data_IF_576820992501
#
_entry.id   IF_576820992501
#
_cell.length_a   1.000
_cell.length_b   1.000
_cell.length_c   1.000
_cell.angle_alpha   90.00
_cell.angle_beta   90.00
_cell.angle_gamma   90.00
#
_symmetry.space_group_name_H-M   'P 1'
#
loop_
_entity.id
_entity.type
_entity.pdbx_description
1 polymer ?
#
# COMPACT_ATOMS: atom_id res chain seq x y z
N UNK A 1 -4.97 29.89 29.29
CA UNK A 1 -5.92 30.64 27.89
C UNK A 1 -5.08 30.26 26.61
N UNK A 2 -3.76 30.62 26.41
CA UNK A 2 -2.69 30.42 25.66
C UNK A 2 -2.81 29.20 25.37
N UNK A 3 -2.29 28.13 26.19
CA UNK A 3 -2.08 26.60 25.96
C UNK A 3 -3.50 25.79 25.66
N UNK A 4 -4.76 26.11 25.56
CA UNK A 4 -5.77 25.67 25.58
C UNK A 4 -6.31 26.21 23.94
N UNK A 5 -5.54 27.14 23.14
CA UNK A 5 -4.95 27.62 22.15
C UNK A 5 -4.66 26.54 21.10
N UNK A 6 -3.50 26.58 21.66
CA UNK A 6 -2.57 25.70 20.75
C UNK A 6 -2.72 24.30 20.55
N UNK A 7 -3.39 23.66 21.92
CA UNK A 7 -4.00 22.22 21.84
C UNK A 7 -5.17 22.20 20.89
N UNK A 8 -6.23 23.29 20.85
CA UNK A 8 -7.28 22.74 19.84
C UNK A 8 -6.63 22.92 18.43
N UNK A 9 -6.15 24.23 18.18
CA UNK A 9 -5.15 23.77 17.07
C UNK A 9 -4.43 22.62 16.64
N UNK A 10 -3.75 22.35 17.41
CA UNK A 10 -3.38 20.62 17.04
C UNK A 10 -4.48 19.75 16.90
N UNK A 11 -5.16 19.79 17.63
CA UNK A 11 -6.45 18.71 17.69
C UNK A 11 -7.37 18.87 15.95
N UNK A 12 -7.75 20.15 15.58
CA UNK A 12 -8.39 20.44 14.58
C UNK A 12 -7.10 20.19 13.17
N UNK A 13 -6.01 20.09 13.17
CA UNK A 13 -4.67 19.73 12.41
C UNK A 13 -4.79 18.23 12.67
N UNK A 14 -4.81 17.95 13.44
CA UNK A 14 -4.90 16.23 13.44
C UNK A 14 -6.24 15.95 12.21
N UNK A 15 -7.53 16.19 13.17
CA UNK A 15 -8.54 15.89 12.75
C UNK A 15 -9.00 16.21 11.38
N UNK A 16 -8.50 17.62 10.56
CA UNK A 16 -9.15 18.20 9.34
C UNK A 16 -8.36 17.62 8.66
N UNK A 17 -6.63 17.39 8.79
CA UNK A 17 -5.46 17.17 7.66
C UNK A 17 -5.29 15.67 7.88
N UNK A 18 -4.73 15.10 8.45
CA UNK A 18 -4.48 13.72 9.08
C UNK A 18 -4.72 12.57 9.26
N UNK A 19 -6.40 12.65 9.47
CA UNK A 19 -7.76 11.99 9.38
C UNK A 19 -7.66 11.62 7.85
N UNK A 20 -8.28 12.25 7.02
CA UNK A 20 -8.47 12.60 5.59
C UNK A 20 -7.34 12.05 4.60
N UNK A 21 -6.40 12.06 4.88
CA UNK A 21 -4.99 11.81 4.44
C UNK A 21 -4.83 10.17 4.55
N UNK A 22 -4.74 10.18 5.83
CA UNK A 22 -4.30 9.05 6.38
C UNK A 22 -5.15 7.76 5.77
N UNK A 23 -6.55 8.05 6.57
CA UNK A 23 -7.75 6.67 6.43
C UNK A 23 -7.65 6.01 5.45
N UNK A 24 -7.58 6.38 3.58
CA UNK A 24 -7.84 5.56 2.64
C UNK A 24 -6.38 4.91 2.39
N UNK A 25 -5.10 5.01 3.10
CA UNK A 25 -4.50 4.22 3.89
C UNK A 25 -4.60 2.92 3.80
N UNK A 26 -5.54 2.72 4.48
CA UNK A 26 -6.05 1.35 4.87
C UNK A 26 -6.65 0.40 4.02
N UNK A 27 -7.00 1.49 2.72
CA UNK A 27 -7.54 0.25 1.52
C UNK A 27 -5.92 0.01 0.83
N UNK A 28 -4.56 1.06 0.81
CA UNK A 28 -3.35 0.66 0.61
C UNK A 28 -2.74 -0.58 1.41
N UNK A 29 -2.53 -0.65 2.58
CA UNK A 29 -2.65 -1.27 3.48
C UNK A 29 -3.57 -2.75 3.30
N UNK A 30 -4.36 -3.15 2.88
CA UNK A 30 -5.53 -4.07 2.55
C UNK A 30 -4.86 -4.70 1.43
N UNK A 31 -4.61 -4.16 0.60
CA UNK A 31 -4.02 -4.28 -0.30
C UNK A 31 -2.14 -5.17 -0.04
N UNK A 32 -1.66 -4.59 0.65
CA UNK A 32 -0.04 -4.98 1.01
C UNK A 32 -0.21 -6.13 1.77
N UNK A 33 -0.77 -6.26 3.12
CA UNK A 33 -0.92 -7.58 4.13
C UNK A 33 -1.87 -8.66 3.08
N UNK A 34 -2.64 -8.31 2.19
CA UNK A 34 -3.34 -9.50 1.65
C UNK A 34 -2.03 -10.42 0.63
N UNK A 35 -1.07 -9.49 0.44
CA UNK A 35 -0.50 -10.19 -0.73
C UNK A 35 0.41 -11.95 0.01
N UNK A 36 0.57 -11.71 1.44
CA UNK A 36 1.07 -13.13 2.19
C UNK A 36 -0.32 -14.22 2.14
N UNK A 37 -1.01 -13.42 1.60
CA UNK A 37 -2.55 -14.62 1.16
C UNK A 37 -2.28 -14.75 -0.08
N UNK A 38 -2.56 -14.05 -0.57
CA UNK A 38 -3.14 -14.34 -2.19
C UNK A 38 -1.54 -14.75 -3.33
N UNK A 39 -0.42 -14.08 -2.90
CA UNK A 39 0.62 -14.55 -3.85
C UNK A 39 1.50 -15.48 -2.92
N UNK A 40 1.08 -16.46 -1.75
CA UNK A 40 1.73 -17.30 -1.37
C UNK A 40 0.51 -18.53 -2.17
N UNK A 41 -1.24 -18.61 -1.97
CA UNK A 41 -1.60 -19.38 -2.83
C UNK A 41 -0.90 -19.45 -4.51
N UNK A 42 -1.10 -17.92 -4.87
CA UNK A 42 0.10 -18.32 -6.26
C UNK A 42 1.27 -18.91 -6.67
N UNK A 43 1.63 -18.78 -5.40
CA UNK A 43 3.31 -19.85 -5.36
C UNK A 43 2.67 -21.17 -5.16
N UNK A 44 2.00 -21.87 -4.91
CA UNK A 44 1.98 -23.36 -4.61
C UNK A 44 1.53 -23.58 -5.85
N UNK A 45 0.98 -22.69 -6.63
CA UNK A 45 0.81 -23.46 -7.97
C UNK A 45 1.64 -23.69 -9.11
N UNK A 46 2.91 -23.10 -8.41
CA UNK A 46 4.37 -22.44 -9.25
C UNK A 46 5.55 -23.56 -9.32
N UNK A 47 6.57 -23.87 -10.38
CA UNK A 47 7.68 -24.45 -9.99
C UNK A 47 8.75 -23.94 -8.76
N UNK A 48 8.60 -24.49 -7.37
CA UNK A 48 9.60 -24.17 -6.45
C UNK A 48 10.76 -24.54 -6.90
N UNK A 49 11.38 -25.01 -7.78
CA UNK A 49 13.01 -25.51 -8.11
C UNK A 49 13.29 -24.32 -8.81
N UNK A 50 13.34 -22.92 -8.62
CA UNK A 50 13.96 -21.89 -9.48
C UNK A 50 15.26 -21.97 -9.92
N UNK A 51 15.96 -22.27 -8.85
CA UNK A 51 17.40 -22.27 -9.36
C UNK A 51 17.88 -23.65 -9.70
N UNK A 52 17.28 -24.61 -10.27
CA UNK A 52 17.41 -25.60 -11.29
C UNK A 52 17.43 -26.81 -9.99
N UNK A 53 17.01 -28.44 -10.42
CA UNK A 53 16.04 -29.32 -9.60
C UNK A 53 15.25 -29.97 -10.52
N UNK A 54 14.85 -30.81 -10.64
CA UNK A 54 14.15 -32.23 -11.44
C UNK A 54 13.52 -33.03 -10.15
N UNK A 55 13.87 -33.20 -8.63
CA UNK A 55 13.59 -34.20 -8.02
C UNK A 55 12.24 -33.42 -7.76
N UNK A 56 11.32 -34.62 -7.91
CA UNK A 56 9.59 -34.50 -6.94
C UNK A 56 9.17 -34.89 -5.93
N UNK A 57 10.31 -35.18 -5.12
CA UNK A 57 10.01 -35.79 -3.45
C UNK A 57 10.96 -34.42 -3.34
N UNK A 58 11.59 -33.11 -3.28
CA UNK A 58 12.08 -32.26 -3.04
C UNK A 58 11.49 -30.98 -2.65
N UNK A 59 11.32 -30.68 -1.81
CA UNK A 59 11.13 -28.87 -1.72
C UNK A 59 12.29 -28.13 -1.88
N UNK A 60 12.18 -27.30 -2.84
CA UNK A 60 13.06 -26.46 -2.82
C UNK A 60 13.26 -25.24 -2.27
N UNK A 61 12.49 -23.87 -3.21
CA UNK A 61 12.25 -22.95 -2.42
C UNK A 61 10.41 -22.60 -2.11
N UNK A 62 10.00 -22.67 -1.27
CA UNK A 62 8.76 -22.73 -0.68
C UNK A 62 8.07 -21.05 -0.66
N UNK A 63 7.24 -20.17 -0.24
CA UNK A 63 6.37 -19.30 -0.54
C UNK A 63 6.54 -18.36 0.12
N UNK A 64 6.98 -18.65 1.27
CA UNK A 64 7.06 -18.19 2.37
C UNK A 64 9.04 -17.79 2.28
N UNK A 65 9.67 -18.61 1.66
CA UNK A 65 11.67 -18.09 1.75
C UNK A 65 11.25 -17.08 0.38
N UNK A 66 10.40 -17.52 -0.51
CA UNK A 66 10.37 -16.68 -1.52
C UNK A 66 9.90 -14.97 -1.19
N UNK A 67 9.20 -15.26 -0.06
CA UNK A 67 8.53 -13.45 0.25
C UNK A 67 9.93 -12.61 0.51
N UNK A 68 11.55 -12.98 1.05
CA UNK A 68 11.99 -12.88 1.39
C UNK A 68 12.48 -11.55 0.43
N UNK A 69 12.14 -11.65 -1.03
CA UNK A 69 12.52 -11.05 -1.82
C UNK A 69 12.06 -9.62 -1.83
N UNK A 70 10.43 -9.40 -1.29
CA UNK A 70 10.58 -7.68 -0.88
C UNK A 70 11.64 -7.37 0.12
N UNK A 71 12.20 -8.06 1.26
CA UNK A 71 13.14 -7.48 1.95
C UNK A 71 14.16 -7.26 1.15
N UNK A 72 14.95 -7.82 0.21
CA UNK A 72 15.87 -7.51 -0.81
C UNK A 72 15.80 -6.60 -1.63
N UNK A 73 14.61 -6.05 -2.42
CA UNK A 73 14.17 -5.13 -3.15
C UNK A 73 14.27 -4.00 -2.04
N UNK A 74 13.48 -3.67 -0.74
CA UNK A 74 13.54 -2.65 -0.03
C UNK A 74 15.34 -2.24 0.47
N UNK A 75 16.00 -2.82 0.81
CA UNK A 75 17.18 -2.76 1.47
C UNK A 75 17.87 -2.13 0.04
N UNK A 76 18.01 -2.52 -1.03
CA UNK A 76 18.40 -1.73 -2.63
C UNK A 76 17.37 -0.43 -2.83
N UNK A 77 16.28 -0.55 -2.96
CA UNK A 77 15.30 0.50 -3.55
C UNK A 77 15.50 1.68 -2.30
N UNK A 78 15.08 1.47 -0.98
CA UNK A 78 15.17 2.99 -0.43
C UNK A 78 16.55 3.34 -0.44
N UNK A 79 17.72 3.16 -0.03
CA UNK A 79 19.01 3.96 -0.81
C UNK A 79 18.74 4.96 -2.29
N UNK A 80 18.66 4.07 -3.54
CA UNK A 80 18.41 4.33 -4.58
C UNK A 80 17.54 5.58 -5.01
N UNK A 81 16.00 5.54 -3.80
CA UNK A 81 15.37 6.45 -3.82
C UNK A 81 15.69 7.17 -3.08
N UNK A 82 16.52 7.82 -2.18
CA UNK A 82 16.54 8.62 -1.20
C UNK A 82 17.47 9.22 -1.36
N UNK A 83 18.98 8.28 -1.92
CA UNK A 83 20.57 8.89 -2.09
C UNK A 83 20.41 9.46 -3.55
N UNK A 84 19.88 8.73 -4.51
CA UNK A 84 19.47 9.24 -6.33
C UNK A 84 18.60 9.76 -6.77
N UNK A 85 16.86 9.18 -6.62
CA UNK A 85 15.88 9.25 -7.30
C UNK A 85 15.02 10.81 -6.98
N UNK A 86 15.39 11.27 -5.55
CA UNK A 86 15.05 12.34 -4.93
C UNK A 86 15.53 13.60 -5.41
N UNK A 87 16.81 13.78 -5.33
CA UNK A 87 17.74 14.64 -5.34
C UNK A 87 18.05 14.62 -7.26
N UNK A 88 17.57 13.51 -7.67
CA UNK A 88 17.27 14.30 -9.32
C UNK A 88 16.13 14.98 -9.81
N UNK A 89 14.97 14.53 -8.89
CA UNK A 89 13.80 14.77 -9.56
C UNK A 89 13.75 16.50 -8.77
N UNK A 90 14.68 16.68 -7.56
CA UNK A 90 14.61 18.02 -6.97
C UNK A 90 15.64 18.71 -8.29
N UNK A 91 17.10 18.19 -8.62
CA UNK A 91 17.68 19.14 -9.57
C UNK A 91 16.75 19.45 -11.05
N UNK A 92 16.17 18.43 -11.44
CA UNK A 92 15.07 18.91 -12.60
C UNK A 92 14.09 19.90 -12.36
N UNK A 93 13.86 20.36 -10.95
CA UNK A 93 12.87 20.87 -10.97
C UNK A 93 11.68 20.35 -10.51
N UNK A 94 11.58 19.15 -10.32
CA UNK A 94 10.49 18.10 -10.38
C UNK A 94 9.57 18.34 -8.68
N UNK A 95 8.49 18.43 -8.83
CA UNK A 95 8.17 18.74 -7.44
C UNK A 95 7.33 17.46 -6.68
N UNK A 96 8.52 16.53 -6.87
CA UNK A 96 7.88 15.22 -5.79
C UNK A 96 7.86 15.43 -4.48
N UNK A 97 6.95 16.30 -4.05
CA UNK A 97 6.87 16.25 -2.56
C UNK A 97 5.91 15.04 -1.79
N UNK A 98 6.06 14.80 -0.75
CA UNK A 98 5.63 13.93 0.20
C UNK A 98 4.57 12.99 -0.20
N UNK A 99 3.29 14.15 -0.45
CA UNK A 99 2.05 13.52 -0.83
C UNK A 99 1.85 12.97 -2.56
N UNK A 100 3.01 13.13 -3.20
CA UNK A 100 3.18 12.46 -4.34
C UNK A 100 3.97 11.23 -4.50
N UNK A 101 5.04 11.24 -3.65
CA UNK A 101 5.07 10.08 -3.36
C UNK A 101 4.31 9.09 -2.65
N UNK A 102 3.56 9.62 -1.96
CA UNK A 102 2.62 8.41 -0.91
C UNK A 102 1.66 8.16 -2.48
N UNK A 103 1.04 9.15 -3.09
CA UNK A 103 0.31 8.87 -3.96
C UNK A 103 0.99 7.54 -4.95
N UNK A 104 2.10 8.25 -5.53
CA UNK A 104 3.06 7.10 -6.43
C UNK A 104 2.84 5.29 -5.65
N UNK A 105 3.43 5.75 -4.60
CA UNK A 105 3.98 4.50 -3.73
C UNK A 105 2.40 4.02 -3.94
N UNK A 106 0.99 4.51 -3.15
CA UNK A 106 -0.12 4.19 -3.27
C UNK A 106 -0.63 3.01 -4.63
N UNK A 107 -0.54 4.11 -5.61
CA UNK A 107 -0.70 3.76 -7.61
C UNK A 107 -0.04 2.21 -7.60
N UNK A 108 1.42 2.34 -7.57
CA UNK A 108 2.37 0.85 -7.49
C UNK A 108 1.74 -0.43 -7.01
N UNK A 109 1.57 -0.28 -5.34
CA UNK A 109 0.82 -1.59 -4.96
C UNK A 109 -0.39 -1.71 -5.14
N UNK A 110 -1.32 -0.98 -6.06
CA UNK A 110 -2.70 -1.35 -6.86
C UNK A 110 -2.03 -1.99 -8.06
N UNK A 111 -0.94 -1.44 -8.72
CA UNK A 111 -0.79 -1.85 -10.00
C UNK A 111 0.17 -3.17 -9.94
N UNK A 112 0.85 -3.62 -8.80
CA UNK A 112 1.60 -5.02 -8.50
C UNK A 112 0.40 -6.09 -8.39
N UNK A 113 -0.82 -5.93 -7.80
CA UNK A 113 -1.79 -7.03 -7.71
C UNK A 113 -2.61 -6.97 -9.27
N UNK A 114 -2.59 -5.86 -9.94
CA UNK A 114 -3.00 -6.03 -11.43
C UNK A 114 -2.34 -6.76 -12.30
N UNK A 115 -1.40 -6.91 -11.72
CA UNK A 115 -0.10 -7.67 -12.21
C UNK A 115 0.11 -9.33 -12.00
N UNK A 116 -0.66 -9.57 -10.51
CA UNK A 116 -0.47 -10.62 -10.23
C UNK A 116 -1.80 -11.18 -10.38
N UNK A 117 -3.21 -10.43 -10.96
CA UNK A 117 -4.50 -10.91 -11.42
C UNK A 117 -4.29 -11.72 -12.88
N UNK A 118 -3.06 -10.99 -13.70
CA UNK A 118 -3.35 -10.93 -15.14
C UNK A 118 -2.29 -12.01 -15.26
N UNK A 119 -1.19 -12.79 -14.20
CA UNK A 119 -0.72 -14.01 -13.99
C UNK A 119 -1.44 -15.27 -13.44
N UNK A 120 -2.47 -14.58 -12.62
CA UNK A 120 -3.38 -15.72 -12.00
C UNK A 120 -3.92 -16.80 -12.91
N UNK A 121 -4.41 -16.46 -13.90
CA UNK A 121 -5.20 -17.59 -14.59
C UNK A 121 -4.37 -18.49 -15.42
N UNK A 122 -3.23 -17.84 -15.97
CA UNK A 122 -2.20 -18.68 -16.71
C UNK A 122 -1.17 -19.66 -15.92
N UNK A 123 -0.85 -19.39 -14.18
CA UNK A 123 -0.70 -20.10 -13.50
C UNK A 123 -1.51 -20.92 -13.01
N UNK A 124 -3.16 -20.92 -12.90
CA UNK A 124 -3.91 -21.75 -12.92
C UNK A 124 -4.10 -22.82 -13.83
N UNK A 125 -3.84 -22.32 -14.69
CA UNK A 125 -4.15 -23.44 -16.02
C UNK A 125 -3.23 -24.33 -16.35
N UNK A 126 -2.00 -23.93 -15.95
CA UNK A 126 -0.28 -24.16 -16.38
C UNK A 126 -0.63 -25.72 -15.13
N UNK A 127 -1.22 -25.46 -13.62
CA UNK A 127 -0.99 -26.39 -12.74
C UNK A 127 -2.14 -27.71 -12.84
N UNK A 128 -3.16 -26.80 -13.35
CA UNK A 128 -4.26 -28.01 -13.90
C UNK A 128 -4.29 -29.20 -15.20
N UNK A 129 -3.07 -28.45 -16.00
CA UNK A 129 -2.63 -29.38 -17.07
C UNK A 129 -1.66 -30.74 -16.39
N UNK A 130 -1.04 -30.69 -15.38
CA UNK A 130 -0.03 -31.12 -14.88
C UNK A 130 -0.96 -32.55 -14.35
N UNK A 131 -2.23 -32.47 -13.95
CA UNK A 131 -3.02 -33.39 -13.15
C UNK A 131 -3.18 -33.22 -11.59
N UNK A 132 -2.83 -32.59 -11.23
CA UNK A 132 -2.12 -32.10 -9.90
C UNK A 132 -3.68 -31.52 -8.94
N UNK A 133 -3.98 -32.21 -8.12
CA UNK A 133 -5.34 -31.19 -7.08
C UNK A 133 -5.35 -29.99 -7.07
N UNK A 134 -5.72 -29.33 -7.32
CA UNK A 134 -5.90 -27.58 -6.99
C UNK A 134 -6.42 -27.39 -5.12
N UNK A 135 -7.34 -28.88 -4.77
CA UNK A 135 -7.54 -28.60 -3.57
C UNK A 135 -6.22 -28.90 -2.14
N UNK A 136 -5.63 -29.28 -2.99
CA UNK A 136 -3.87 -29.91 -2.37
C UNK A 136 -3.52 -29.06 -2.64
N UNK A 137 -2.76 -27.74 -3.41
CA UNK A 137 -1.96 -26.85 -3.66
C UNK A 137 -0.87 -26.64 -2.85
N UNK A 138 -1.55 -26.31 -1.08
CA UNK A 138 -0.51 -26.02 -0.50
C UNK A 138 0.97 -27.58 -0.38
N UNK A 139 0.33 -28.41 -0.25
CA UNK A 139 1.34 -29.52 -0.13
C UNK A 139 2.24 -29.66 -1.20
N UNK A 140 2.56 -28.71 -2.23
CA UNK A 140 3.37 -28.82 -3.63
C UNK A 140 3.62 -27.63 -3.31
N UNK A 141 3.88 -26.99 -2.07
CA UNK A 141 4.72 -25.87 -1.70
C UNK A 141 6.37 -25.80 -2.05
N UNK A 142 6.58 -25.27 -2.97
CA UNK A 142 7.93 -25.29 -3.06
C UNK A 142 8.81 -26.65 -4.01
N UNK A 143 7.75 -27.55 -4.29
CA UNK A 143 7.96 -28.62 -5.39
C UNK A 143 8.19 -28.07 -6.43
N UNK A 144 9.30 -28.98 -6.83
CA UNK A 144 9.40 -29.02 -9.02
C UNK A 144 7.75 -29.59 -9.49
N UNK A 145 7.74 -28.33 -10.11
CA UNK A 145 6.46 -28.88 -11.08
C UNK A 145 6.99 -28.67 -12.53
N UNK A 146 6.59 -30.20 -13.19
CA UNK A 146 6.85 -30.12 -14.74
C UNK A 146 5.65 -29.29 -15.54
N UNK A 147 5.92 -28.38 -16.75
CA UNK A 147 5.26 -27.55 -16.92
C UNK A 147 4.36 -26.35 -16.71
N UNK A 148 4.47 -26.52 -14.89
CA UNK A 148 4.44 -25.00 -14.19
C UNK A 148 5.02 -23.74 -14.17
N UNK A 149 4.55 -22.97 -14.20
CA UNK A 149 5.36 -21.49 -14.48
C UNK A 149 6.29 -21.11 -13.42
N UNK A 150 7.53 -20.95 -13.12
CA UNK A 150 8.33 -20.71 -12.46
C UNK A 150 8.45 -19.58 -11.60
N UNK A 151 8.38 -19.92 -10.22
CA UNK A 151 8.17 -18.82 -9.23
C UNK A 151 9.16 -17.45 -9.70
N UNK A 152 9.85 -17.69 -10.28
CA UNK A 152 10.34 -16.21 -10.83
C UNK A 152 9.61 -14.94 -11.66
N UNK A 153 8.26 -15.66 -12.05
CA UNK A 153 7.45 -15.30 -12.92
C UNK A 153 6.56 -13.95 -11.80
N UNK A 154 6.57 -14.40 -10.62
CA UNK A 154 6.32 -13.70 -9.66
C UNK A 154 6.70 -12.18 -9.23
N UNK A 155 8.78 -12.01 -9.65
CA UNK A 155 9.40 -11.18 -9.13
C UNK A 155 8.74 -9.95 -10.01
N UNK A 156 8.16 -9.62 -11.00
CA UNK A 156 7.48 -8.11 -11.54
C UNK A 156 6.59 -7.90 -10.55
N UNK A 157 5.63 -8.61 -10.15
CA UNK A 157 4.90 -7.94 -8.85
C UNK A 157 5.17 -7.80 -7.40
N UNK A 158 6.27 -8.56 -7.20
CA UNK A 158 6.77 -8.29 -5.77
C UNK A 158 8.00 -7.06 -5.75
N UNK A 159 8.27 -7.04 -7.22
CA UNK A 159 9.46 -5.40 -7.34
C UNK A 159 8.51 -4.53 -7.19
N UNK A 160 7.09 -4.37 -8.21
CA UNK A 160 6.21 -3.13 -8.16
C UNK A 160 5.99 -3.25 -6.41
N UNK A 161 5.51 -3.96 -5.93
CA UNK A 161 5.00 -3.68 -4.64
C UNK A 161 5.95 -3.37 -3.62
N UNK A 162 7.35 -4.01 -3.75
CA UNK A 162 8.11 -3.41 -3.14
C UNK A 162 8.52 -1.37 -3.45
N UNK A 163 8.79 -1.18 -4.96
CA UNK A 163 8.24 0.03 -5.01
C UNK A 163 7.77 1.07 -4.39
N UNK A 164 6.21 0.48 -4.41
CA UNK A 164 5.27 1.09 -3.82
C UNK A 164 5.57 1.71 -2.48
N UNK A 165 6.01 0.31 -1.42
CA UNK A 165 6.02 0.66 -0.19
C UNK A 165 7.43 1.24 0.01
N UNK A 166 8.52 1.65 -0.48
CA UNK A 166 9.76 2.08 -0.46
C UNK A 166 9.04 3.42 -0.79
N UNK A 167 7.91 4.22 -0.83
CA UNK A 167 7.86 5.31 -1.42
C UNK A 167 6.87 5.72 -0.70
N UNK A 168 5.98 5.19 -0.44
CA UNK A 168 4.43 5.47 0.54
C UNK A 168 5.56 5.35 2.14
N UNK A 169 5.50 3.98 2.71
CA UNK A 169 5.73 3.82 4.04
C UNK A 169 6.52 4.57 4.49
N UNK A 170 7.96 5.28 4.48
CA UNK A 170 9.19 6.07 5.17
C UNK A 170 8.20 7.11 4.66
N UNK A 171 8.00 7.33 3.49
CA UNK A 171 6.97 9.24 3.64
C UNK A 171 6.21 9.02 4.77
N UNK A 172 5.12 8.61 4.78
CA UNK A 172 4.17 8.47 4.99
C UNK A 172 3.73 8.41 7.06
N UNK A 173 5.43 7.85 7.46
CA UNK A 173 5.89 8.32 8.99
C UNK A 173 6.29 9.38 9.06
N UNK A 174 7.24 9.50 7.95
CA UNK A 174 7.53 11.36 7.79
C UNK A 174 6.66 12.27 8.47
N UNK A 175 5.95 11.83 6.94
CA UNK A 175 4.44 13.43 6.66
C UNK A 175 3.57 13.20 7.98
N UNK A 176 3.36 12.18 8.73
CA UNK A 176 2.79 12.68 9.73
C UNK A 176 2.94 12.52 11.14
N UNK A 177 4.18 12.74 10.72
CA UNK A 177 5.37 13.06 12.00
C UNK A 177 5.51 14.73 12.06
N UNK A 178 6.28 15.37 10.96
CA UNK A 178 6.52 16.47 10.84
C UNK A 178 5.07 17.90 10.72
N UNK A 179 3.66 17.22 10.09
CA UNK A 179 1.90 17.90 9.26
C UNK A 179 1.39 17.98 11.30
N UNK A 180 2.08 17.04 12.47
CA UNK A 180 1.54 16.97 13.64
C UNK A 180 1.66 17.92 14.33
N UNK A 181 0.96 18.62 15.15
CA UNK A 181 1.56 19.52 16.48
C UNK A 181 2.65 18.62 17.37
N UNK A 182 3.73 19.48 18.27
CA UNK A 182 4.61 18.92 18.88
C UNK A 182 4.00 18.13 19.70
N UNK A 183 2.89 18.28 20.18
CA UNK A 183 1.85 17.30 21.54
C UNK A 183 1.42 15.79 21.16
N UNK A 184 0.83 15.75 19.47
CA UNK A 184 0.42 14.82 18.98
C UNK A 184 1.28 13.93 17.51
N UNK A 185 2.76 14.77 17.77
CA UNK A 185 3.62 13.49 16.62
C UNK A 185 3.28 12.42 17.07
N UNK A 186 3.43 11.74 18.22
CA UNK A 186 3.61 10.93 18.82
C UNK A 186 2.05 9.52 18.40
N UNK A 187 1.30 10.53 18.98
CA UNK A 187 -0.45 9.74 18.20
C UNK A 187 -0.89 10.07 16.87
N UNK A 188 0.14 10.94 16.17
CA UNK A 188 0.21 11.15 14.55
C UNK A 188 0.62 9.28 13.75
N UNK A 189 1.85 9.64 14.49
CA UNK A 189 2.77 8.37 14.05
C UNK A 189 1.75 7.00 14.45
N UNK A 190 1.50 6.82 15.56
CA UNK A 190 0.38 5.65 15.74
C UNK A 190 -0.37 5.59 15.05
N UNK A 191 -1.40 6.77 14.56
CA UNK A 191 -2.72 6.79 13.73
C UNK A 191 -2.28 6.35 12.28
N UNK A 192 -1.17 6.60 11.76
CA UNK A 192 -0.26 5.64 10.61
C UNK A 192 -0.20 4.40 10.87
N UNK A 193 0.23 4.10 11.98
CA UNK A 193 0.22 2.31 12.15
C UNK A 193 -1.33 1.94 12.12
N UNK A 194 -1.92 2.33 12.99
CA UNK A 194 -3.34 2.15 13.21
C UNK A 194 -4.31 1.89 11.49
N UNK A 195 -3.32 2.42 10.58
CA UNK A 195 -4.11 2.01 8.95
C UNK A 195 -3.71 0.68 8.75
N UNK A 196 -2.29 0.56 9.02
CA UNK A 196 -2.38 -0.72 8.70
C UNK A 196 -2.90 -1.74 9.00
N UNK A 197 -3.23 -2.16 10.59
CA UNK A 197 -4.58 -2.72 11.31
C UNK A 197 -6.01 -2.51 10.55
N UNK A 198 -6.01 -1.25 10.49
CA UNK A 198 -7.71 -1.06 9.23
C UNK A 198 -7.53 -1.74 8.34
N UNK A 199 -6.24 -1.20 7.27
CA UNK A 199 -6.47 -2.68 5.98
C UNK A 199 -6.31 -4.32 6.58
N UNK A 200 -6.10 -4.99 7.53
CA UNK A 200 -5.95 -6.02 7.78
C UNK A 200 -7.54 -6.02 8.38
N UNK A 201 -8.37 -5.73 9.46
CA UNK A 201 -9.59 -5.81 9.05
C UNK A 201 -10.74 -5.87 7.77
N UNK A 202 -10.13 -4.92 7.04
CA UNK A 202 -11.05 -5.03 5.58
C UNK A 202 -10.62 -6.34 5.17
N UNK A 203 -9.58 -6.81 5.02
CA UNK A 203 -9.12 -8.14 4.79
C UNK A 203 -9.99 -9.19 5.40
N UNK A 204 -10.41 -8.90 6.44
CA UNK A 204 -10.97 -10.23 7.16
C UNK A 204 -12.75 -10.07 6.94
N UNK A 205 -13.03 -8.61 6.70
CA UNK A 205 -14.12 -8.70 5.88
C UNK A 205 -14.69 -8.81 4.55
N UNK A 206 -13.63 -8.57 3.29
CA UNK A 206 -13.79 -8.91 1.86
C UNK A 206 -13.21 -10.52 1.45
N UNK A 207 -12.35 -11.12 2.59
CA UNK A 207 -11.79 -12.30 2.06
C UNK A 207 -13.23 -13.58 2.06
N UNK A 208 -13.92 -13.42 3.17
CA UNK A 208 -14.78 -14.37 3.61
C UNK A 208 -16.51 -14.04 2.46
N UNK A 209 -16.32 -12.95 1.79
CA UNK A 209 -17.24 -12.52 1.05
C UNK A 209 -16.37 -13.52 -0.32
N UNK A 210 -15.64 -13.09 -0.70
CA UNK A 210 -15.21 -13.87 -1.85
C UNK A 210 -14.66 -15.37 -2.26
N UNK A 211 -14.44 -15.75 -1.17
CA UNK A 211 -14.21 -17.33 -0.52
C UNK A 211 -15.97 -17.78 -1.27
N UNK A 212 -17.10 -17.22 0.04
CA UNK A 212 -18.34 -17.85 -0.38
C UNK A 212 -18.76 -17.82 -1.60
N UNK A 213 -18.23 -16.19 -2.59
CA UNK A 213 -18.78 -16.11 -3.91
C UNK A 213 -17.98 -17.24 -4.66
N UNK A 214 -17.00 -17.90 -4.70
CA UNK A 214 -16.43 -19.28 -5.00
C UNK A 214 -15.04 -18.33 -6.14
N UNK A 215 -14.37 -17.59 -6.11
CA UNK A 215 -14.02 -16.32 -6.73
C UNK A 215 -12.44 -17.29 -6.93
N UNK A 216 -11.90 -17.41 -8.19
CA UNK A 216 -10.49 -17.96 -8.70
C UNK A 216 -10.01 -16.72 -7.78
N UNK A 217 -8.24 -17.17 -7.60
CA UNK A 217 -7.38 -16.52 -6.99
C UNK A 217 -7.54 -15.27 -7.72
N UNK A 218 -7.45 -15.46 -9.60
CA UNK A 218 -6.85 -14.25 -10.50
C UNK A 218 -8.26 -12.88 -10.19
N UNK A 219 -9.55 -13.75 -10.02
CA UNK A 219 -10.73 -12.77 -9.86
C UNK A 219 -10.61 -11.92 -8.39
N UNK A 220 -10.14 -12.26 -7.26
CA UNK A 220 -9.93 -11.62 -6.01
C UNK A 220 -8.83 -10.84 -6.45
N UNK A 221 -7.93 -11.15 -6.93
CA UNK A 221 -7.03 -10.11 -6.92
C UNK A 221 -7.04 -8.99 -8.28
N UNK A 222 -8.18 -9.22 -8.86
CA UNK A 222 -8.45 -7.73 -9.79
C UNK A 222 -9.65 -7.33 -8.82
N UNK A 223 -10.48 -8.02 -8.22
CA UNK A 223 -11.44 -7.34 -7.16
C UNK A 223 -10.58 -6.81 -5.88
N UNK A 224 -9.34 -6.72 -5.03
CA UNK A 224 -8.85 -6.27 -4.68
C UNK A 224 -7.87 -5.53 -5.24
N UNK A 225 -7.66 -5.07 -6.56
CA UNK A 225 -7.16 -4.25 -7.23
C UNK A 225 -8.30 -3.39 -7.78
N UNK A 226 -9.22 -3.53 -7.67
CA UNK A 226 -10.45 -2.18 -7.81
C UNK A 226 -10.47 -1.38 -6.58
N UNK A 227 -11.10 -2.30 -5.71
CA UNK A 227 -10.99 -1.78 -4.03
C UNK A 227 -9.69 -1.03 -3.56
N UNK A 228 -8.41 -1.17 -3.87
CA UNK A 228 -7.45 -0.78 -3.60
C UNK A 228 -7.70 0.89 -4.77
N UNK A 229 -7.80 0.78 -5.66
CA UNK A 229 -8.23 1.87 -7.05
C UNK A 229 -8.81 2.98 -6.02
N UNK A 230 -10.04 2.49 -5.78
CA UNK A 230 -11.34 3.08 -4.95
C UNK A 230 -10.34 3.85 -3.93
N UNK A 231 -9.69 3.18 -2.80
CA UNK A 231 -8.93 3.84 -1.94
C UNK A 231 -7.90 4.97 -2.15
N UNK A 232 -7.50 4.61 -3.69
CA UNK A 232 -6.37 5.80 -4.26
C UNK A 232 -7.17 6.81 -4.23
N UNK A 233 -8.11 6.72 -5.10
CA UNK A 233 -8.99 7.78 -5.93
C UNK A 233 -9.69 8.93 -4.54
N UNK A 234 -9.99 8.15 -3.28
CA UNK A 234 -10.47 8.91 -2.43
C UNK A 234 -8.97 9.58 -1.76
N UNK A 235 -7.78 9.05 -1.85
CA UNK A 235 -6.84 9.35 -1.42
C UNK A 235 -6.33 10.76 -1.97
N UNK A 236 -6.18 10.48 -3.59
CA UNK A 236 -6.32 11.58 -4.29
C UNK A 236 -6.86 12.61 -3.84
N UNK A 237 -8.39 12.39 -3.68
CA UNK A 237 -9.24 13.45 -3.29
C UNK A 237 -8.72 14.10 -2.42
N UNK A 238 -8.40 13.85 -1.06
CA UNK A 238 -7.96 14.30 -0.15
C UNK A 238 -6.54 14.72 0.19
N UNK A 239 -5.60 14.60 -0.96
CA UNK A 239 -4.53 14.95 -0.73
C UNK A 239 -4.90 16.34 -1.81
N UNK A 240 -5.37 16.87 -2.78
CA UNK A 240 -6.15 17.84 -3.49
C UNK A 240 -6.77 18.57 -2.42
N UNK A 241 -7.26 18.46 -1.70
CA UNK A 241 -8.20 19.67 -0.63
C UNK A 241 -7.39 19.82 0.76
N UNK A 242 -5.70 18.98 0.26
CA UNK A 242 -4.62 19.36 1.58
C UNK A 242 -4.13 20.51 1.76
N UNK A 243 -3.68 21.12 2.93
CA UNK A 243 -3.50 22.50 2.65
C UNK A 243 -2.13 22.04 3.75
N UNK A 244 -0.71 21.98 3.94
CA UNK A 244 0.30 21.84 4.98
C UNK A 244 -0.02 22.88 5.90
N UNK A 245 0.63 22.71 6.90
CA UNK A 245 0.52 23.21 8.51
C UNK A 245 1.05 24.52 8.14
N UNK A 246 2.05 24.46 7.56
CA UNK A 246 3.11 25.86 7.33
C UNK A 246 2.22 26.97 6.75
N UNK A 247 1.27 26.67 6.06
CA UNK A 247 0.12 27.61 4.93
C UNK A 247 -1.29 27.61 5.73
N UNK A 248 -1.52 27.15 7.10
CA UNK A 248 -2.96 26.93 7.69
C UNK A 248 -3.06 28.65 8.81
N UNK A 249 -4.15 29.24 8.45
CA UNK A 249 -4.11 30.28 9.17
C UNK A 249 -4.25 29.90 10.73
N UNK A 250 -3.64 30.26 11.74
CA UNK A 250 -3.96 30.02 13.03
C UNK A 250 -5.43 30.53 13.47
N UNK A 251 -6.42 29.65 14.49
CA UNK A 251 -7.82 30.06 14.65
C UNK A 251 -8.03 31.24 15.42
N UNK A 252 -7.32 32.10 15.65
CA UNK A 252 -7.62 34.07 16.04
C UNK A 252 -7.60 34.14 14.62
N UNK A 253 -6.36 34.08 13.58
CA UNK A 253 -6.43 34.62 12.50
C UNK A 253 -7.72 34.30 11.43
N UNK A 254 -7.93 33.15 11.47
CA UNK A 254 -9.09 32.39 10.76
C UNK A 254 -10.18 33.11 11.35
N UNK A 255 -10.82 32.98 12.76
CA UNK A 255 -11.63 33.87 13.13
C UNK A 255 -11.81 35.08 12.72
N UNK A 256 -11.04 35.63 12.82
CA UNK A 256 -10.59 37.37 12.31
C UNK A 256 -11.05 37.22 10.50
N UNK A 257 -10.11 36.74 9.61
CA UNK A 257 -10.72 36.48 8.66
C UNK A 257 -12.19 36.38 8.43
N UNK A 258 -13.08 35.37 9.17
CA UNK A 258 -14.24 34.92 8.41
C UNK A 258 -15.05 36.07 9.20
N UNK A 259 -14.99 37.03 10.42
CA UNK A 259 -15.64 37.75 10.48
C UNK A 259 -15.19 39.19 9.57
N UNK A 260 -14.25 39.31 9.04
CA UNK A 260 -13.96 40.60 8.04
C UNK A 260 -14.98 39.77 6.71
N UNK A 261 -14.92 38.86 6.34
CA UNK A 261 -15.79 38.27 5.51
C UNK A 261 -17.20 38.18 5.43
N UNK A 262 -18.25 38.08 6.71
CA UNK A 262 -19.21 38.16 7.11
C UNK A 262 -19.56 39.85 6.87
N UNK A 263 -18.70 40.40 7.55
CA UNK A 263 -18.70 42.12 6.96
C UNK A 263 -19.03 42.67 5.48
N UNK A 264 -17.96 41.50 5.21
CA UNK A 264 -18.12 42.16 3.67
C UNK A 264 -19.29 42.33 3.12
N UNK A 265 -20.08 40.57 3.60
CA UNK A 265 -21.12 40.31 2.60
C UNK A 265 -22.51 41.29 3.43
N UNK A 266 -22.75 41.48 4.45
CA UNK A 266 -23.01 42.32 5.05
C UNK A 266 -23.51 43.77 4.36
N UNK A 267 -22.38 44.18 3.74
CA UNK A 267 -22.14 45.46 2.98
C UNK A 267 -22.73 45.77 2.17
N UNK A 268 -23.45 44.88 1.06
CA UNK A 268 -23.88 44.27 -0.21
C UNK A 268 -24.93 43.71 -0.12
#
# INVERSE_FOLDING_TARGET
>A
EEYGGVFLEEVRDFGLTLVPVVVPFAFCWMLYNQNSNEWSNQYYLMNGAIFGGTDRTKSYVQSAQFSIINTIFIIILVPILGGWFYPFCTRRGWNFGPQRRMAAGFFFIVLSFAISAALAPKVEEAFLKTGRDMAKAEDYDGFYCEGCYSGLWQLPQWFVLTLGEALCSPTGVQFTYIEAGRQFRAVSTSFWLLSTSLGSILIMIFEPIFVDAGMSSGTKSWAYSGIGLFGFFMYCIASYFYTPRKQRPSINEAARLAKEAEFAMTKY
#
